data_IF_682805296917
#
_entry.id   IF_682805296917
#
_cell.length_a   1.000
_cell.length_b   1.000
_cell.length_c   1.000
_cell.angle_alpha   90.00
_cell.angle_beta   90.00
_cell.angle_gamma   90.00
#
_symmetry.space_group_name_H-M   'P 1'
#
loop_
_entity.id
_entity.type
_entity.pdbx_description
1 polymer ?
#
# COMPACT_ATOMS: atom_id res chain seq x y z
N UNK A 1 -8.65 13.76 14.38
CA UNK A 1 -8.25 12.65 15.02
C UNK A 1 -7.43 12.26 14.51
N UNK A 2 -6.07 11.22 14.91
CA UNK A 2 -5.12 10.50 14.45
C UNK A 2 -5.50 9.27 13.64
N UNK A 3 -6.08 9.16 12.25
CA UNK A 3 -6.16 7.84 11.62
C UNK A 3 -5.63 7.20 11.67
N UNK A 4 -5.20 6.32 12.91
CA UNK A 4 -3.93 4.93 12.77
C UNK A 4 -4.74 3.52 12.43
N UNK A 5 -3.82 2.92 11.30
CA UNK A 5 -3.67 1.48 10.88
C UNK A 5 -2.69 1.06 11.00
N UNK A 6 -2.89 -0.46 11.44
CA UNK A 6 -1.59 -1.34 11.43
C UNK A 6 -2.24 -2.24 10.82
N UNK A 7 -0.73 -2.99 10.22
CA UNK A 7 -0.72 -4.02 9.38
C UNK A 7 0.49 -5.25 9.75
N UNK A 8 0.46 -6.42 9.59
CA UNK A 8 1.89 -7.18 9.76
C UNK A 8 2.71 -7.07 7.87
N UNK A 9 4.29 -7.14 8.16
CA UNK A 9 5.02 -7.33 6.94
C UNK A 9 5.91 -8.50 7.38
N UNK A 10 5.62 -9.18 7.05
CA UNK A 10 6.37 -10.58 7.51
C UNK A 10 6.60 -10.55 9.06
N UNK A 11 7.63 -10.88 10.12
CA UNK A 11 7.64 -10.44 11.72
C UNK A 11 7.47 -8.88 11.79
N UNK A 12 7.66 -8.04 10.92
CA UNK A 12 7.11 -6.71 11.59
C UNK A 12 5.61 -6.34 11.40
N UNK A 13 5.22 -5.24 12.90
CA UNK A 13 4.11 -4.83 12.96
C UNK A 13 4.77 -3.22 12.45
N UNK A 14 3.97 -2.70 11.45
CA UNK A 14 3.94 -1.60 10.87
C UNK A 14 2.69 -1.04 11.52
N UNK A 15 2.34 0.24 11.67
CA UNK A 15 1.32 1.55 11.81
C UNK A 15 1.65 2.62 10.54
N UNK A 16 0.68 2.97 9.91
CA UNK A 16 0.49 3.64 9.13
C UNK A 16 -0.62 4.89 9.68
N UNK A 17 -0.11 6.14 9.64
CA UNK A 17 -0.81 7.38 10.16
C UNK A 17 -1.05 8.68 9.13
N UNK A 18 -1.57 9.15 9.46
CA UNK A 18 -1.78 10.08 8.33
C UNK A 18 -1.51 11.66 9.47
N UNK A 19 -0.26 11.91 9.30
CA UNK A 19 -0.16 13.53 10.33
C UNK A 19 -0.17 14.91 9.22
N UNK A 20 -0.58 16.04 9.67
CA UNK A 20 -0.83 17.15 9.66
C UNK A 20 1.02 18.22 9.80
N UNK A 21 1.92 18.02 9.06
CA UNK A 21 2.63 18.86 9.68
C UNK A 21 3.12 20.28 8.51
N UNK A 22 3.88 20.87 9.82
CA UNK A 22 4.30 22.76 9.31
C UNK A 22 5.56 22.50 8.77
N UNK A 23 5.72 22.86 7.59
CA UNK A 23 6.92 22.52 6.49
C UNK A 23 7.52 23.66 6.41
N UNK A 24 8.96 23.67 6.03
CA UNK A 24 9.38 24.55 5.11
C UNK A 24 9.57 24.89 3.97
N UNK A 25 9.32 25.71 2.87
CA UNK A 25 9.05 25.02 1.36
C UNK A 25 10.18 26.66 0.76
N UNK A 26 10.69 25.33 -0.54
CA UNK A 26 11.67 26.47 -1.06
C UNK A 26 11.35 25.95 -2.24
N UNK A 27 12.53 26.43 -3.38
CA UNK A 27 12.26 25.87 -4.70
C UNK A 27 12.69 24.74 -4.54
N UNK A 28 13.52 23.69 -4.39
CA UNK A 28 13.53 22.22 -3.83
C UNK A 28 12.84 21.48 -3.53
N UNK A 29 11.85 21.86 -2.61
CA UNK A 29 10.28 21.05 -2.46
C UNK A 29 10.29 21.37 -0.85
N UNK A 30 9.48 20.34 -0.36
CA UNK A 30 9.16 20.41 1.49
C UNK A 30 10.49 19.83 2.24
N UNK A 31 10.92 20.59 3.18
CA UNK A 31 11.82 20.74 4.12
C UNK A 31 11.07 20.49 5.58
N UNK A 32 11.43 19.71 6.70
CA UNK A 32 11.14 19.18 7.81
C UNK A 32 12.63 19.18 8.48
N UNK A 33 12.72 19.63 9.86
CA UNK A 33 13.87 20.10 10.81
C UNK A 33 15.06 20.13 9.60
N UNK A 34 15.13 20.96 8.69
CA UNK A 34 15.76 20.95 7.78
C UNK A 34 16.17 20.02 7.02
N UNK A 35 15.66 19.13 7.23
CA UNK A 35 15.89 17.76 5.66
C UNK A 35 15.30 17.49 4.81
N UNK A 36 15.41 17.39 3.73
CA UNK A 36 14.22 16.94 2.75
C UNK A 36 13.35 16.39 3.27
N UNK A 37 11.80 16.67 2.81
CA UNK A 37 11.18 15.75 2.81
C UNK A 37 10.28 15.23 1.75
N UNK A 38 10.31 13.79 1.14
CA UNK A 38 10.14 13.58 -0.19
C UNK A 38 9.61 12.27 0.56
N UNK A 39 8.35 11.93 -1.11
CA UNK A 39 8.18 9.98 -0.32
C UNK A 39 9.41 9.45 -0.31
N UNK A 40 9.60 8.08 0.16
CA UNK A 40 10.40 7.41 1.07
C UNK A 40 11.87 8.04 1.50
N UNK A 41 11.77 9.06 1.99
CA UNK A 41 12.68 9.55 3.27
C UNK A 41 11.73 9.32 4.44
N UNK A 42 13.01 8.88 4.85
CA UNK A 42 12.42 8.90 6.91
C UNK A 42 12.28 10.10 7.15
N UNK A 43 11.22 10.29 8.55
CA UNK A 43 10.96 11.37 8.94
C UNK A 43 10.91 10.89 10.61
N UNK A 44 11.32 11.96 11.82
CA UNK A 44 11.52 11.80 12.72
C UNK A 44 10.39 12.93 13.67
N UNK A 45 9.03 12.19 13.72
CA UNK A 45 8.56 13.11 14.72
C UNK A 45 8.74 12.74 16.31
N UNK A 46 7.82 13.93 17.21
CA UNK A 46 7.74 13.80 18.46
C UNK A 46 6.18 14.77 18.59
N UNK A 47 5.66 13.29 19.53
CA UNK A 47 4.52 13.41 19.25
C UNK A 47 4.09 13.27 20.79
N UNK A 48 3.53 14.02 21.81
CA UNK A 48 3.22 13.87 22.83
C UNK A 48 4.46 13.54 23.90
N UNK A 49 5.37 14.29 23.88
CA UNK A 49 6.80 13.41 24.24
C UNK A 49 7.43 12.17 23.90
N UNK A 50 6.57 11.01 22.84
CA UNK A 50 7.54 10.16 22.32
C UNK A 50 8.02 10.64 20.88
N UNK A 51 9.13 10.09 20.88
CA UNK A 51 9.72 9.82 19.37
C UNK A 51 9.23 8.89 18.51
N UNK A 52 8.86 9.27 17.53
CA UNK A 52 8.27 7.98 16.30
C UNK A 52 8.82 8.02 14.92
N UNK A 53 9.83 7.93 14.41
CA UNK A 53 10.64 7.23 13.66
C UNK A 53 9.98 6.64 12.31
N UNK A 54 9.32 6.99 11.30
CA UNK A 54 8.89 6.47 9.79
C UNK A 54 9.69 6.42 8.67
N UNK A 55 8.96 6.13 8.07
CA UNK A 55 9.22 6.27 5.94
C UNK A 55 7.93 7.39 6.09
N UNK A 56 7.73 8.43 4.84
CA UNK A 56 7.16 9.28 3.97
C UNK A 56 6.61 8.20 2.94
N UNK A 57 4.95 7.57 3.09
CA UNK A 57 4.91 6.88 2.26
C UNK A 57 4.05 8.24 1.31
N UNK A 58 3.33 8.97 1.35
CA UNK A 58 2.38 10.01 0.78
C UNK A 58 3.09 11.39 1.16
N UNK A 59 2.46 12.54 0.27
CA UNK A 59 2.52 13.63 0.58
C UNK A 59 1.23 14.24 -0.16
N UNK A 60 0.24 14.79 1.01
CA UNK A 60 -1.29 15.38 0.24
C UNK A 60 -0.98 16.97 0.07
N UNK A 61 0.18 17.51 -0.97
CA UNK A 61 0.27 18.55 -1.07
C UNK A 61 -0.61 19.06 -2.44
N UNK A 62 -0.86 20.21 -2.60
CA UNK A 62 -1.72 20.61 -3.68
C UNK A 62 -0.92 21.12 -4.74
N UNK A 63 0.44 21.44 -4.11
CA UNK A 63 1.53 21.92 -4.98
C UNK A 63 2.57 20.83 -5.41
N UNK A 64 2.52 19.89 -5.91
CA UNK A 64 3.44 19.15 -6.45
C UNK A 64 4.74 19.08 -5.90
N UNK A 65 4.94 17.59 -5.77
CA UNK A 65 6.21 16.61 -5.47
C UNK A 65 6.28 15.14 -6.40
N UNK A 66 6.98 15.45 -7.88
CA UNK A 66 6.83 14.50 -8.89
C UNK A 66 8.03 13.47 -8.38
N UNK A 67 7.42 12.26 -8.09
CA UNK A 67 7.98 10.69 -8.20
C UNK A 67 8.88 10.94 -9.19
N UNK A 68 10.37 11.47 -9.73
CA UNK A 68 11.13 11.57 -10.40
C UNK A 68 11.83 9.81 -11.05
N UNK A 69 11.18 9.33 -11.85
CA UNK A 69 11.88 8.08 -12.53
C UNK A 69 10.77 7.01 -12.61
N UNK A 70 9.98 6.68 -12.62
CA UNK A 70 9.92 4.99 -12.51
C UNK A 70 9.34 4.59 -13.63
N UNK A 71 9.43 2.63 -13.95
CA UNK A 71 8.70 1.75 -14.93
C UNK A 71 7.63 1.26 -14.30
N UNK A 72 6.94 1.20 -15.36
CA UNK A 72 5.17 0.57 -14.96
C UNK A 72 5.82 -0.70 -15.26
N UNK A 73 5.97 -2.18 -13.79
CA UNK A 73 5.46 -3.38 -13.19
C UNK A 73 4.11 -3.82 -13.28
N UNK A 74 3.65 -5.38 -13.85
CA UNK A 74 2.75 -5.76 -13.53
C UNK A 74 2.55 -6.18 -11.89
N UNK A 75 1.96 -6.29 -11.54
CA UNK A 75 1.65 -7.61 -10.36
C UNK A 75 0.32 -8.27 -10.08
N UNK A 76 0.41 -9.75 -9.41
CA UNK A 76 -0.40 -10.59 -9.31
C UNK A 76 -0.43 -10.35 -7.97
N UNK A 77 -1.38 -9.83 -6.66
CA UNK A 77 -2.19 -9.81 -5.24
C UNK A 77 -3.25 -10.24 -4.86
N UNK A 78 -2.44 -10.92 -4.37
CA UNK A 78 -3.78 -11.50 -3.08
C UNK A 78 -3.89 -11.00 -1.81
N UNK A 79 -5.58 -10.42 -1.07
CA UNK A 79 -5.87 -10.40 -0.05
C UNK A 79 -6.84 -11.20 0.62
N UNK A 80 -6.56 -11.36 1.51
CA UNK A 80 -6.93 -12.36 2.35
C UNK A 80 -8.35 -12.31 3.30
N UNK A 81 -9.16 -13.21 3.03
CA UNK A 81 -10.55 -12.90 4.37
C UNK A 81 -11.03 -11.44 4.56
N UNK A 82 -11.60 -10.65 2.49
CA UNK A 82 -11.75 -9.53 2.90
C UNK A 82 -13.15 -9.51 2.91
N UNK A 83 -14.01 -8.77 3.93
CA UNK A 83 -15.52 -8.82 3.79
C UNK A 83 -16.09 -8.34 2.25
N UNK A 84 -17.37 -8.98 1.65
CA UNK A 84 -17.76 -8.91 0.51
C UNK A 84 -17.80 -7.41 0.08
N UNK A 85 -18.04 -6.47 1.05
CA UNK A 85 -18.61 -5.06 0.55
C UNK A 85 -17.06 -4.65 0.27
N UNK A 86 -15.91 -5.16 0.87
CA UNK A 86 -14.82 -4.59 0.37
C UNK A 86 -14.38 -4.34 -1.00
N UNK A 87 -14.66 -5.84 -1.41
CA UNK A 87 -14.73 -6.96 -2.53
C UNK A 87 -15.54 -5.91 -3.51
N UNK A 88 -16.82 -5.18 -3.18
CA UNK A 88 -17.19 -4.69 -4.45
C UNK A 88 -17.14 -3.15 -4.75
N UNK A 89 -15.82 -2.78 -3.49
CA UNK A 89 -15.39 -1.38 -3.76
C UNK A 89 -14.38 -1.30 -4.90
N UNK A 90 -13.96 -2.49 -4.72
CA UNK A 90 -12.62 -2.36 -5.68
C UNK A 90 -13.17 -2.90 -7.02
N UNK A 91 -12.65 -2.20 -8.21
CA UNK A 91 -13.08 -1.78 -9.62
C UNK A 91 -11.82 -1.92 -10.49
N UNK A 92 -12.47 -3.01 -11.49
CA UNK A 92 -11.57 -2.87 -13.15
C UNK A 92 -11.25 -1.14 -13.38
N UNK A 93 -9.92 -0.58 -13.48
CA UNK A 93 -10.00 0.40 -14.31
C UNK A 93 -9.68 1.37 -12.90
N UNK A 94 -10.25 1.57 -11.76
CA UNK A 94 -9.52 1.89 -10.53
C UNK A 94 -8.02 2.29 -10.72
N UNK A 95 -7.60 3.43 -10.82
CA UNK A 95 -6.45 4.38 -10.90
C UNK A 95 -6.40 5.41 -9.80
N UNK A 96 -4.84 4.95 -9.50
CA UNK A 96 -4.59 6.15 -8.32
C UNK A 96 -3.14 7.13 -9.07
N UNK A 97 -3.05 8.48 -9.21
CA UNK A 97 -2.37 9.18 -9.85
C UNK A 97 -1.46 9.72 -8.50
N UNK A 98 -0.57 9.50 -8.90
CA UNK A 98 0.92 9.94 -8.18
C UNK A 98 0.29 11.92 -7.94
N UNK A 99 1.50 12.34 -6.98
CA UNK A 99 1.25 13.69 -6.35
C UNK A 99 1.85 14.56 -8.02
N UNK A 100 0.57 15.49 -8.06
CA UNK A 100 0.20 16.25 -9.33
C UNK A 100 -0.82 15.95 -10.59
N UNK A 101 -1.42 14.66 -10.34
CA UNK A 101 -2.49 14.40 -11.06
C UNK A 101 -2.00 13.66 -12.55
N UNK A 102 -0.69 13.80 -12.58
CA UNK A 102 -0.44 13.58 -14.15
C UNK A 102 0.24 12.40 -14.81
N UNK A 103 0.43 11.40 -13.70
CA UNK A 103 0.81 10.17 -13.72
C UNK A 103 0.68 9.19 -13.03
N UNK A 104 -0.39 8.02 -13.42
CA UNK A 104 -0.79 6.62 -13.18
C UNK A 104 0.03 5.99 -12.04
N UNK A 105 -0.02 6.14 -10.70
CA UNK A 105 0.85 5.14 -10.02
C UNK A 105 0.59 3.70 -9.50
N UNK A 106 -0.64 3.79 -9.51
CA UNK A 106 -1.24 2.13 -9.67
C UNK A 106 -2.72 2.47 -10.42
N UNK A 107 -2.49 1.34 -11.17
CA UNK A 107 -3.86 0.88 -11.69
C UNK A 107 -4.60 -0.59 -11.46
N UNK A 108 -5.87 -0.84 -11.42
CA UNK A 108 -6.53 -2.47 -11.29
C UNK A 108 -6.86 -3.11 -12.71
N UNK A 109 -5.71 -3.76 -13.33
CA UNK A 109 -6.17 -4.07 -14.51
C UNK A 109 -6.56 -5.33 -14.51
N UNK A 110 -7.56 -6.48 -13.44
CA UNK A 110 -8.13 -7.64 -13.50
C UNK A 110 -8.46 -7.75 -12.10
N UNK A 111 -9.39 -8.43 -11.58
CA UNK A 111 -9.71 -8.65 -10.35
C UNK A 111 -10.49 -10.18 -10.54
N UNK A 112 -10.43 -10.19 -9.66
CA UNK A 112 -11.13 -12.38 -9.59
C UNK A 112 -11.25 -12.58 -8.07
N UNK A 113 -12.78 -12.87 -7.75
CA UNK A 113 -12.78 -13.02 -6.07
C UNK A 113 -13.98 -14.48 -6.03
N UNK A 114 -13.29 -14.94 -4.95
CA UNK A 114 -13.75 -16.29 -4.47
C UNK A 114 -14.33 -16.45 -2.89
N UNK A 115 -14.59 -17.15 -2.73
CA UNK A 115 -15.05 -17.42 -1.16
C UNK A 115 -13.78 -17.81 -0.27
N UNK A 116 -13.30 -17.27 0.98
CA UNK A 116 -12.09 -17.24 1.61
C UNK A 116 -12.80 -18.91 2.18
N UNK A 117 -11.80 -19.70 1.96
CA UNK A 117 -11.70 -20.84 2.55
C UNK A 117 -11.39 -20.71 4.24
N UNK A 118 -12.35 -21.79 4.85
CA UNK A 118 -12.30 -21.97 6.39
C UNK A 118 -12.28 -23.63 6.76
N UNK A 119 -11.64 -23.75 7.46
CA UNK A 119 -11.51 -25.47 8.23
C UNK A 119 -12.82 -25.31 9.16
N UNK A 120 -13.59 -26.84 8.83
CA UNK A 120 -15.03 -26.89 9.42
C UNK A 120 -14.76 -28.09 10.10
N UNK A 121 -14.69 -28.52 11.61
CA UNK A 121 -14.64 -30.00 12.12
C UNK A 121 -15.78 -30.44 11.80
N UNK A 122 -15.79 -32.10 11.09
CA UNK A 122 -16.81 -32.80 11.09
C UNK A 122 -15.95 -34.05 11.73
N UNK A 123 -17.22 -34.93 11.64
CA UNK A 123 -17.07 -36.59 12.20
C UNK A 123 -16.16 -37.27 11.92
N UNK A 124 -15.43 -36.91 10.59
CA UNK A 124 -13.98 -37.58 10.09
C UNK A 124 -13.23 -36.57 9.80
N UNK A 125 -12.91 -35.38 10.59
CA UNK A 125 -11.68 -34.76 10.82
C UNK A 125 -12.11 -33.40 10.09
N UNK A 126 -11.07 -32.46 9.83
CA UNK A 126 -11.00 -31.20 9.53
C UNK A 126 -12.03 -31.05 7.60
N UNK A 127 -12.49 -30.47 7.37
CA UNK A 127 -12.67 -30.28 6.13
C UNK A 127 -12.91 -28.55 5.73
N UNK A 128 -12.18 -28.31 4.29
CA UNK A 128 -12.51 -27.05 3.93
C UNK A 128 -13.64 -26.79 3.33
N UNK A 129 -13.89 -25.74 3.38
CA UNK A 129 -15.21 -25.51 2.26
C UNK A 129 -15.22 -23.62 2.92
N UNK A 130 -16.07 -22.86 1.63
CA UNK A 130 -15.97 -21.26 1.70
C UNK A 130 -16.91 -21.14 2.52
N UNK A 131 -15.99 -19.90 3.12
CA UNK A 131 -16.90 -18.93 3.99
C UNK A 131 -17.59 -18.54 3.57
N UNK A 132 -18.83 -18.19 3.59
CA UNK A 132 -19.81 -17.06 3.13
C UNK A 132 -19.38 -15.90 3.71
N UNK A 133 -19.21 -15.14 4.48
CA UNK A 133 -18.93 -14.32 5.65
C UNK A 133 -17.71 -13.07 4.32
N UNK A 134 -16.80 -13.91 4.28
CA UNK A 134 -15.68 -13.47 3.68
C UNK A 134 -14.87 -13.98 2.02
N UNK A 135 -13.85 -12.96 1.68
CA UNK A 135 -13.59 -13.19 0.34
C UNK A 135 -11.97 -12.92 0.17
N UNK A 136 -11.69 -13.92 -0.87
CA UNK A 136 -10.31 -14.09 -1.24
C UNK A 136 -10.20 -13.09 -2.67
N UNK A 137 -9.70 -11.98 -3.03
CA UNK A 137 -9.21 -11.33 -3.72
C UNK A 137 -8.32 -11.65 -4.24
N UNK A 138 -7.95 -11.90 -5.80
CA UNK A 138 -7.08 -11.85 -6.73
C UNK A 138 -6.98 -10.28 -7.52
N UNK A 139 -5.85 -9.58 -7.50
CA UNK A 139 -6.26 -8.57 -8.80
C UNK A 139 -4.54 -8.72 -9.47
N UNK A 140 -4.40 -8.18 -10.85
CA UNK A 140 -3.57 -7.58 -11.77
C UNK A 140 -3.82 -6.67 -11.46
N UNK A 141 -2.81 -5.67 -11.34
CA UNK A 141 -2.35 -4.45 -10.95
C UNK A 141 -1.37 -3.82 -11.68
N UNK A 142 -0.73 -2.86 -12.36
CA UNK A 142 0.21 -2.03 -12.75
C UNK A 142 0.47 -1.22 -11.77
N UNK A 143 1.76 -1.05 -11.32
CA UNK A 143 2.26 -0.32 -10.40
C UNK A 143 3.46 0.29 -10.90
N UNK A 144 4.04 1.83 -10.56
CA UNK A 144 5.10 2.77 -10.95
C UNK A 144 6.13 2.35 -9.84
N UNK A 145 7.42 1.54 -10.25
CA UNK A 145 8.30 1.34 -9.08
C UNK A 145 9.40 1.66 -9.48
N UNK A 146 10.49 1.73 -8.43
CA UNK A 146 11.68 1.97 -8.52
C UNK A 146 12.68 1.07 -8.31
N UNK A 147 13.76 0.81 -9.42
CA UNK A 147 14.52 -0.22 -9.09
C UNK A 147 16.20 0.45 -8.21
N UNK A 148 16.67 0.09 -7.39
CA UNK A 148 17.63 0.17 -6.43
C UNK A 148 18.56 -0.70 -6.33
N UNK A 149 19.56 -0.97 -6.41
CA UNK A 149 20.50 -1.71 -6.07
C UNK A 149 19.55 -3.72 -6.38
N UNK A 150 19.50 -3.69 -7.50
CA UNK A 150 18.58 -4.88 -7.73
C UNK A 150 17.54 -5.23 -7.63
N UNK A 151 16.87 -4.41 -6.84
CA UNK A 151 15.45 -4.61 -5.90
C UNK A 151 14.45 -3.52 -6.43
N UNK A 152 12.89 -3.97 -7.05
CA UNK A 152 12.68 -3.52 -6.98
C UNK A 152 11.41 -2.86 -5.85
N UNK A 153 11.38 -1.31 -6.02
CA UNK A 153 10.36 -0.85 -4.67
C UNK A 153 9.10 -0.07 -5.39
N UNK A 154 8.20 -0.40 -4.37
CA UNK A 154 6.70 0.43 -4.94
C UNK A 154 6.87 1.63 -3.79
N UNK A 155 6.24 2.84 -4.15
CA UNK A 155 6.55 3.80 -3.68
C UNK A 155 7.90 4.16 -2.56
N UNK A 156 8.85 3.52 -3.88
CA UNK A 156 10.73 4.20 -2.54
C UNK A 156 10.90 3.63 -1.36
N UNK A 157 10.09 2.52 -1.15
CA UNK A 157 10.32 1.89 0.48
C UNK A 157 9.78 0.43 0.76
N UNK A 158 8.29 -0.16 -0.30
CA UNK A 158 8.43 -1.65 0.01
C UNK A 158 8.63 -2.13 -0.93
N UNK A 159 9.67 -3.01 -0.59
CA UNK A 159 10.05 -4.20 -1.65
C UNK A 159 9.56 -5.10 -2.54
N UNK A 160 9.47 -4.92 -3.85
CA UNK A 160 8.50 -5.84 -4.22
C UNK A 160 8.96 -7.60 -4.20
N UNK A 161 8.98 -8.04 -3.83
CA UNK A 161 9.12 -9.92 -3.71
C UNK A 161 7.92 -11.01 -3.62
N UNK A 162 7.83 -11.66 -4.38
CA UNK A 162 6.91 -12.85 -4.08
C UNK A 162 6.75 -13.25 -2.64
N UNK A 163 5.75 -12.99 -1.65
CA UNK A 163 5.41 -13.36 -0.48
C UNK A 163 5.31 -12.44 0.31
N UNK A 164 6.04 -11.07 -0.11
CA UNK A 164 5.65 -10.20 0.51
C UNK A 164 4.46 -9.24 0.44
N UNK A 165 4.39 -8.63 1.65
CA UNK A 165 2.71 -7.97 1.73
C UNK A 165 3.15 -6.53 1.69
N UNK A 166 2.11 -6.15 0.76
CA UNK A 166 1.98 -3.91 0.33
C UNK A 166 1.02 -3.96 0.71
N UNK A 167 0.94 -2.33 1.28
CA UNK A 167 0.37 -1.58 1.33
C UNK A 167 0.20 -0.52 -0.29
N UNK A 168 -0.97 -1.00 -0.43
CA UNK A 168 -0.87 0.06 -1.49
C UNK A 168 -2.25 0.94 -1.81
N UNK A 169 -2.16 2.26 -1.47
CA UNK A 169 -3.40 3.45 -1.01
C UNK A 169 -4.04 3.26 -2.49
N UNK A 170 -5.49 3.51 -2.20
CA UNK A 170 -6.37 4.05 -3.99
C UNK A 170 -6.38 5.62 -3.21
N UNK A 171 -7.44 5.48 -3.88
CA UNK A 171 -8.31 7.12 -3.91
C UNK A 171 -9.28 6.96 -2.81
N UNK A 172 -10.25 5.76 -3.41
CA UNK A 172 -11.66 5.66 -2.21
C UNK A 172 -11.17 4.53 -1.19
N UNK A 173 -10.15 3.70 -1.43
CA UNK A 173 -9.84 2.68 -0.66
C UNK A 173 -8.39 2.06 0.07
N UNK A 174 -7.87 1.20 0.44
CA UNK A 174 -6.45 1.15 0.74
C UNK A 174 -6.26 -0.52 0.69
N UNK A 175 -5.62 -0.63 0.18
CA UNK A 175 -5.34 -2.64 0.29
C UNK A 175 -4.06 -2.83 1.02
N UNK A 176 -4.54 -3.17 1.95
CA UNK A 176 -3.35 -3.75 3.01
C UNK A 176 -3.44 -5.27 2.99
N UNK A 177 -2.05 -5.45 3.63
CA UNK A 177 -1.74 -6.60 3.42
C UNK A 177 -1.68 -7.62 1.98
N UNK A 178 -1.78 -6.47 1.34
CA UNK A 178 -1.73 -7.36 -0.55
C UNK A 178 -0.77 -8.23 -0.96
N UNK A 179 -0.30 -9.44 -0.72
CA UNK A 179 0.51 -10.21 -0.43
C UNK A 179 0.96 -10.98 -2.32
N UNK A 180 2.04 -10.59 -2.38
CA UNK A 180 2.72 -10.54 -3.68
C UNK A 180 2.74 -11.98 -4.07
N UNK A 181 1.86 -12.63 -5.29
CA UNK A 181 1.92 -13.54 -5.80
C UNK A 181 2.74 -13.79 -7.29
N UNK A 182 3.09 -12.55 -7.94
CA UNK A 182 4.00 -12.90 -8.76
C UNK A 182 4.40 -11.48 -9.22
N UNK A 183 5.74 -11.09 -10.12
CA UNK A 183 5.94 -10.02 -10.43
C UNK A 183 6.19 -9.97 -12.16
N UNK A 184 5.48 -9.33 -12.89
CA UNK A 184 6.09 -9.17 -14.31
C UNK A 184 6.80 -8.06 -15.14
#
# INVERSE_FOLDING_TARGET
MLEIQSYEEGPNKIAVFTVKLTVSRNSMGYRYKQKPLEIGSTIDLLLNNTRVGGNVMDIRDSNKQEVVGGKHKKLKVRLYKRRPWFAKKIKVGDKKFGVGGDRVQVEVLAKKVGLSEESVPTARGLMLTGNPMYRDIELELKLLVSDRGGVTYFANYQPIKVGNKLYIPMEDYNLYEAEVMGVE
#
